data_IF_627189350746
#
_entry.id   IF_627189350746
#
_cell.length_a   1.000
_cell.length_b   1.000
_cell.length_c   1.000
_cell.angle_alpha   90.00
_cell.angle_beta   90.00
_cell.angle_gamma   90.00
#
_symmetry.space_group_name_H-M   'P 1'
#
loop_
_entity.id
_entity.type
_entity.pdbx_description
1 polymer ?
#
# COMPACT_ATOMS: atom_id res chain seq x y z
N UNK A 1 -49.51 21.88 -3.97
CA UNK A 1 -47.97 21.28 -3.72
C UNK A 1 -47.33 21.04 -4.20
N UNK A 2 -46.11 21.45 -4.42
CA UNK A 2 -45.00 21.31 -5.41
C UNK A 2 -43.57 20.43 -4.60
N UNK A 3 -43.79 19.53 -5.01
CA UNK A 3 -42.31 18.61 -4.55
C UNK A 3 -41.16 18.86 -5.01
N UNK A 4 -40.12 19.48 -4.63
CA UNK A 4 -39.02 20.05 -5.52
C UNK A 4 -37.81 18.68 -4.80
N UNK A 5 -37.87 17.98 -5.60
CA UNK A 5 -36.95 16.45 -6.01
C UNK A 5 -35.41 16.84 -6.00
N UNK A 6 -34.81 16.87 -4.49
CA UNK A 6 -33.74 17.19 -4.84
C UNK A 6 -32.99 16.00 -5.21
N UNK A 7 -32.19 15.78 -6.29
CA UNK A 7 -31.72 14.83 -7.03
C UNK A 7 -30.21 14.88 -6.39
N UNK A 8 -30.10 13.94 -5.26
CA UNK A 8 -28.13 14.06 -4.77
C UNK A 8 -27.83 12.46 -5.57
N UNK A 9 -26.87 13.04 -6.41
CA UNK A 9 -26.08 12.43 -7.02
C UNK A 9 -24.78 11.87 -6.12
N UNK A 10 -25.05 10.24 -5.42
CA UNK A 10 -24.51 9.78 -4.65
C UNK A 10 -23.71 9.13 -5.61
N UNK A 11 -21.40 9.88 -5.91
CA UNK A 11 -20.74 9.19 -5.90
C UNK A 11 -20.18 8.28 -5.37
N UNK A 12 -20.67 6.74 -5.99
CA UNK A 12 -19.87 6.07 -5.55
C UNK A 12 -18.32 5.35 -6.20
N UNK A 13 -17.38 5.88 -5.11
CA UNK A 13 -16.49 5.34 -5.69
C UNK A 13 -15.44 4.46 -5.31
N UNK A 14 -15.15 3.60 -6.64
CA UNK A 14 -15.00 2.25 -6.80
C UNK A 14 -13.53 1.95 -5.73
N UNK A 15 -13.22 1.57 -4.81
CA UNK A 15 -11.97 1.29 -4.19
C UNK A 15 -11.36 0.20 -5.06
N UNK A 16 -10.67 0.16 -6.23
CA UNK A 16 -9.82 -0.93 -6.11
C UNK A 16 -8.41 -1.01 -5.33
N UNK A 17 -8.64 -1.83 -4.50
CA UNK A 17 -7.34 -1.96 -3.70
C UNK A 17 -6.85 -3.11 -4.67
N UNK A 18 -5.70 -2.74 -5.60
CA UNK A 18 -4.73 -3.24 -6.18
C UNK A 18 -3.45 -3.53 -5.87
N UNK A 19 -3.02 -4.80 -6.17
CA UNK A 19 -1.36 -5.00 -5.22
C UNK A 19 -0.33 -4.34 -5.90
N UNK A 20 0.39 -3.24 -5.69
CA UNK A 20 1.64 -2.72 -6.34
C UNK A 20 2.80 -3.07 -6.48
N UNK A 21 3.68 -3.17 -7.55
CA UNK A 21 4.96 -3.59 -7.87
C UNK A 21 6.14 -2.57 -7.05
N UNK A 22 5.93 -2.34 -5.67
CA UNK A 22 6.89 -1.38 -4.88
C UNK A 22 8.50 -1.47 -4.85
N UNK A 23 9.37 -0.62 -4.97
CA UNK A 23 10.64 -1.25 -4.34
C UNK A 23 10.62 -1.70 -2.65
N UNK A 24 11.06 -2.04 -1.94
CA UNK A 24 10.82 -2.50 -0.96
C UNK A 24 12.26 -2.57 -0.55
N UNK A 25 13.13 -2.08 0.23
CA UNK A 25 14.61 -2.78 0.93
C UNK A 25 14.98 -2.88 -0.38
N UNK A 26 14.87 -2.11 -1.61
CA UNK A 26 15.99 -2.07 -2.62
C UNK A 26 15.72 -3.55 -3.45
N UNK A 27 14.58 -4.16 -3.10
CA UNK A 27 14.23 -5.10 -3.65
C UNK A 27 12.25 -5.10 -4.40
N UNK A 28 12.09 -5.53 -5.80
CA UNK A 28 11.39 -5.40 -6.07
C UNK A 28 10.12 -6.38 -5.88
N UNK A 29 9.22 -5.98 -5.22
CA UNK A 29 8.11 -6.80 -4.51
C UNK A 29 6.96 -6.05 -4.85
N UNK A 30 5.50 -6.82 -5.04
CA UNK A 30 4.61 -7.13 -4.96
C UNK A 30 4.04 -6.35 -3.28
N UNK A 31 2.98 -5.45 -3.34
CA UNK A 31 2.95 -5.16 -2.05
C UNK A 31 0.71 -4.85 -2.34
N UNK A 32 0.26 -5.57 -1.25
CA UNK A 32 -1.03 -5.80 -1.26
C UNK A 32 -2.03 -5.13 0.00
N UNK A 33 -2.78 -4.95 -0.10
CA UNK A 33 -3.44 -4.10 1.51
C UNK A 33 -4.28 -5.48 2.05
N UNK A 34 -4.54 -6.54 1.59
CA UNK A 34 -4.38 -7.78 2.11
C UNK A 34 -4.19 -9.12 1.61
N UNK A 35 -4.46 -9.82 2.09
CA UNK A 35 -3.96 -11.68 2.05
C UNK A 35 -4.49 -12.54 0.37
N UNK A 36 -5.98 -11.35 0.29
CA UNK A 36 -7.02 -11.89 -0.64
C UNK A 36 -6.24 -11.62 -2.05
N UNK A 37 -5.89 -10.22 -2.11
CA UNK A 37 -5.60 -10.13 -3.08
C UNK A 37 -4.71 -10.77 -4.11
N UNK A 38 -5.29 -10.98 -4.85
CA UNK A 38 -4.07 -11.69 -6.71
C UNK A 38 -2.62 -11.13 -6.75
N UNK A 39 -1.79 -11.30 -5.89
CA UNK A 39 -0.69 -10.88 -6.23
C UNK A 39 0.22 -11.14 -7.58
N UNK A 40 0.57 -9.81 -8.22
CA UNK A 40 1.04 -9.92 -9.72
C UNK A 40 2.55 -10.69 -9.88
N UNK A 41 3.31 -10.61 -10.56
CA UNK A 41 4.26 -10.90 -11.29
C UNK A 41 5.27 -9.63 -11.29
N UNK A 42 5.86 -9.12 -10.81
CA UNK A 42 6.67 -8.04 -10.75
C UNK A 42 7.58 -8.00 -12.08
N UNK A 43 7.68 -7.10 -13.12
CA UNK A 43 8.67 -6.60 -13.96
C UNK A 43 9.94 -6.57 -13.32
N UNK A 44 10.84 -6.93 -13.62
CA UNK A 44 11.95 -6.80 -13.31
C UNK A 44 12.73 -5.25 -13.46
N UNK A 45 13.23 -4.36 -12.47
CA UNK A 45 14.11 -3.12 -12.91
C UNK A 45 14.90 -3.02 -11.50
N UNK A 46 15.68 -1.63 -11.49
CA UNK A 46 16.52 -1.39 -10.99
C UNK A 46 16.49 -0.80 -9.75
N UNK A 47 16.50 -1.04 -8.12
CA UNK A 47 15.80 -0.22 -6.93
C UNK A 47 16.69 0.86 -6.67
N UNK A 48 16.29 2.16 -6.87
CA UNK A 48 16.79 3.24 -6.26
C UNK A 48 18.44 2.46 -4.55
N UNK A 49 19.39 2.84 -4.42
CA UNK A 49 19.82 2.45 -3.49
C UNK A 49 19.28 2.77 -2.47
N UNK A 50 19.00 2.05 -1.10
CA UNK A 50 18.27 2.43 0.24
C UNK A 50 19.37 2.80 1.10
N UNK A 51 18.58 3.98 1.76
CA UNK A 51 19.78 4.76 2.80
C UNK A 51 19.99 4.21 3.69
N UNK A 52 20.77 3.77 4.70
CA UNK A 52 21.01 3.55 6.47
C UNK A 52 19.83 4.41 6.54
N UNK A 53 19.08 3.99 7.79
CA UNK A 53 18.07 4.39 8.45
C UNK A 53 17.83 3.33 9.78
N UNK A 54 17.19 4.00 10.66
CA UNK A 54 16.59 3.10 12.05
C UNK A 54 15.43 3.06 11.86
N UNK A 55 15.05 1.83 11.75
CA UNK A 55 13.32 1.13 11.89
C UNK A 55 12.76 1.76 13.17
N UNK A 56 11.71 2.71 12.83
CA UNK A 56 10.58 2.96 13.94
C UNK A 56 10.11 2.36 14.50
N UNK A 57 10.49 2.90 16.24
CA UNK A 57 9.18 1.33 17.05
C UNK A 57 7.64 1.49 16.35
N UNK A 58 7.36 0.71 16.78
CA UNK A 58 6.19 -0.24 15.93
C UNK A 58 5.23 -0.26 16.95
N UNK A 59 3.67 0.35 16.88
CA UNK A 59 2.55 0.51 17.68
C UNK A 59 1.65 -0.49 17.02
N UNK A 60 0.87 -1.32 18.12
CA UNK A 60 0.28 -2.74 18.03
C UNK A 60 -0.59 -2.14 16.97
N UNK A 61 -1.06 -1.93 15.88
CA UNK A 61 -2.29 -1.88 14.39
C UNK A 61 -2.72 -3.28 14.52
N UNK A 62 -4.36 -3.44 14.11
CA UNK A 62 -4.69 -4.36 13.77
C UNK A 62 -4.39 -5.10 12.59
N UNK A 63 -3.90 -6.41 12.28
CA UNK A 63 -3.66 -6.79 10.89
C UNK A 63 -4.65 -6.85 9.89
N UNK A 64 -4.03 -6.34 8.38
CA UNK A 64 -5.26 -6.59 7.81
C UNK A 64 -6.02 -8.11 7.43
N UNK A 65 -7.17 -8.23 6.94
CA UNK A 65 -7.88 -9.53 6.36
C UNK A 65 -6.62 -10.40 6.09
N UNK A 66 -6.71 -11.16 6.15
CA UNK A 66 -5.71 -12.48 6.14
C UNK A 66 -4.34 -12.44 5.96
N UNK A 67 -3.79 -11.86 6.31
CA UNK A 67 -2.75 -11.34 6.53
C UNK A 67 -2.51 -11.95 8.37
N UNK A 68 -0.96 -12.71 8.44
CA UNK A 68 -0.52 -13.46 9.51
C UNK A 68 0.31 -12.45 10.40
N UNK A 69 1.19 -11.93 9.02
CA UNK A 69 2.03 -10.67 10.04
C UNK A 69 2.41 -9.83 9.73
N UNK A 70 3.23 -8.21 10.26
CA UNK A 70 3.63 -7.17 9.65
C UNK A 70 5.22 -6.92 10.11
N UNK A 71 5.73 -6.58 9.44
CA UNK A 71 6.87 -6.12 9.65
C UNK A 71 7.23 -4.19 8.91
N UNK A 72 8.19 -3.44 9.35
CA UNK A 72 8.71 -2.19 9.06
C UNK A 72 9.65 -2.44 7.76
N UNK A 73 9.15 -1.94 6.42
CA UNK A 73 10.16 -1.98 5.61
C UNK A 73 10.52 -0.48 4.98
N UNK A 74 11.73 -0.11 4.63
CA UNK A 74 11.50 0.63 3.68
C UNK A 74 10.89 0.84 2.43
N UNK A 75 10.04 1.68 1.95
CA UNK A 75 9.00 1.53 1.05
C UNK A 75 9.42 2.83 -0.39
N UNK A 76 9.85 2.43 -1.65
CA UNK A 76 10.22 3.88 -2.14
C UNK A 76 8.98 4.10 -2.72
N UNK A 77 8.97 5.75 -2.73
CA UNK A 77 7.68 6.47 -3.31
C UNK A 77 8.56 7.20 -4.20
N UNK A 78 7.60 6.54 -5.15
CA UNK A 78 7.68 7.37 -6.50
C UNK A 78 8.16 8.89 -6.57
N UNK A 79 6.94 9.21 -6.42
CA UNK A 79 5.94 11.08 -5.83
C UNK A 79 7.73 11.41 -4.99
N UNK A 80 7.80 11.16 -3.99
CA UNK A 80 8.74 11.68 -3.21
C UNK A 80 10.23 11.14 -3.59
N UNK A 81 10.26 10.78 -4.25
CA UNK A 81 11.87 10.33 -4.69
C UNK A 81 12.48 9.29 -3.69
N UNK A 82 12.05 9.27 -2.35
CA UNK A 82 12.52 8.45 -1.17
C UNK A 82 11.94 7.55 -0.83
N UNK A 83 12.84 6.92 0.26
CA UNK A 83 12.44 5.34 0.51
C UNK A 83 11.49 6.06 2.26
N UNK A 84 10.76 5.82 2.26
CA UNK A 84 9.72 5.91 3.67
C UNK A 84 9.22 4.74 4.31
N UNK A 85 9.51 4.72 5.98
CA UNK A 85 9.06 3.51 6.60
C UNK A 85 7.31 3.40 6.66
N UNK A 86 7.25 2.24 6.23
CA UNK A 86 5.72 1.64 5.98
C UNK A 86 5.91 0.37 6.69
N UNK A 87 4.51 0.13 7.48
CA UNK A 87 4.32 -1.06 8.17
C UNK A 87 3.56 -2.00 6.56
N UNK A 88 4.54 -3.13 6.17
CA UNK A 88 4.42 -4.30 5.26
C UNK A 88 3.54 -5.09 5.74
N UNK A 89 2.58 -6.02 5.34
CA UNK A 89 1.77 -7.08 5.88
C UNK A 89 1.65 -8.54 5.13
N UNK A 90 1.78 -9.54 5.24
CA UNK A 90 1.93 -10.40 4.48
C UNK A 90 0.78 -11.60 5.02
#
# INVERSE_FOLDING_TARGET
MRIAILSSLFMFSVLYAKCDCLCVNGNVEAICSNAYEVRPVCNPRVCPIVPPSIEPLQTPKLLPLGTTSCHQAQVYNEYTRQYEWQRVCE
#
